data_IF_139419659121
#
_entry.id   IF_139419659121
#
_cell.length_a   1.000
_cell.length_b   1.000
_cell.length_c   1.000
_cell.angle_alpha   90.00
_cell.angle_beta   90.00
_cell.angle_gamma   90.00
#
_symmetry.space_group_name_H-M   'P 1'
#
loop_
_entity.id
_entity.type
_entity.pdbx_description
1 polymer ?
#
# COMPACT_ATOMS: atom_id res chain seq x y z
N UNK A 1 -25.86 32.08 35.25
CA UNK A 1 -26.13 30.78 36.21
C UNK A 1 -26.22 29.97 35.00
N UNK A 2 -28.11 29.52 34.77
CA UNK A 2 -28.41 28.74 33.63
C UNK A 2 -27.87 28.03 32.66
N UNK A 3 -26.92 29.27 31.79
CA UNK A 3 -26.29 28.85 30.46
C UNK A 3 -25.25 28.37 30.81
N UNK A 4 -24.54 28.45 31.95
CA UNK A 4 -23.24 27.31 32.44
C UNK A 4 -23.29 25.95 32.40
N UNK A 5 -24.67 26.02 33.21
CA UNK A 5 -24.77 24.72 33.67
C UNK A 5 -25.06 23.55 32.09
N UNK A 6 -25.75 24.23 31.40
CA UNK A 6 -25.87 24.09 29.78
C UNK A 6 -24.76 23.73 29.06
N UNK A 7 -23.74 24.53 29.18
CA UNK A 7 -22.28 24.35 28.91
C UNK A 7 -21.66 23.41 29.24
N UNK A 8 -21.54 23.11 30.83
CA UNK A 8 -20.71 21.68 31.05
C UNK A 8 -20.84 20.84 30.74
N UNK A 9 -22.19 20.50 30.72
CA UNK A 9 -23.25 19.17 30.63
C UNK A 9 -23.20 19.04 28.97
N UNK A 10 -23.18 19.94 27.95
CA UNK A 10 -22.80 19.93 26.62
C UNK A 10 -21.17 18.95 26.70
N UNK A 11 -20.53 19.47 27.44
CA UNK A 11 -18.98 19.37 27.33
C UNK A 11 -18.57 18.23 27.80
N UNK A 12 -19.30 17.89 28.79
CA UNK A 12 -19.36 16.23 29.87
C UNK A 12 -20.13 15.36 28.71
N UNK A 13 -20.88 15.37 28.48
CA UNK A 13 -21.61 14.70 26.94
C UNK A 13 -21.01 14.12 25.62
N UNK A 14 -20.37 15.57 25.16
CA UNK A 14 -19.61 15.62 23.72
C UNK A 14 -18.63 14.25 24.48
N UNK A 15 -17.34 14.71 25.61
CA UNK A 15 -16.15 13.64 25.88
C UNK A 15 -16.55 12.49 26.65
N UNK A 16 -17.82 12.24 27.27
CA UNK A 16 -18.21 11.09 26.91
C UNK A 16 -18.81 10.19 25.90
N UNK A 17 -19.45 10.61 25.00
CA UNK A 17 -19.49 9.89 24.04
C UNK A 17 -17.72 9.97 23.17
N UNK A 18 -17.34 11.03 23.09
CA UNK A 18 -15.43 10.47 22.53
C UNK A 18 -14.79 9.47 22.89
N UNK A 19 -15.02 9.40 24.47
CA UNK A 19 -14.33 8.30 24.81
C UNK A 19 -15.04 7.24 24.49
N UNK A 20 -16.04 6.98 24.35
CA UNK A 20 -16.78 6.13 24.12
C UNK A 20 -17.04 5.34 22.80
N UNK A 21 -16.24 6.38 21.86
CA UNK A 21 -16.16 6.58 20.49
C UNK A 21 -14.42 5.79 19.93
N UNK A 22 -14.16 6.14 20.97
CA UNK A 22 -12.38 5.46 21.25
C UNK A 22 -12.00 4.50 21.89
N UNK A 23 -13.35 3.94 22.74
CA UNK A 23 -12.88 2.46 23.47
C UNK A 23 -13.58 1.93 22.69
N UNK A 24 -14.99 2.09 21.29
CA UNK A 24 -15.32 1.36 20.47
C UNK A 24 -14.20 1.38 19.42
N UNK A 25 -13.58 1.93 18.58
CA UNK A 25 -12.19 1.93 18.06
C UNK A 25 -11.35 1.09 18.47
N UNK A 26 -11.11 1.31 19.55
CA UNK A 26 -9.85 0.32 20.55
C UNK A 26 -10.01 -0.92 20.68
N UNK A 27 -11.62 -1.21 21.00
CA UNK A 27 -11.92 -2.67 20.82
C UNK A 27 -12.38 -3.66 19.94
N UNK A 28 -11.45 -4.89 19.97
CA UNK A 28 -11.54 -5.92 19.41
C UNK A 28 -12.68 -6.00 18.75
N UNK A 29 -13.56 -5.74 18.65
CA UNK A 29 -15.32 -6.48 19.25
C UNK A 29 -16.42 -5.57 18.39
N UNK A 30 -16.10 -5.74 16.70
CA UNK A 30 -17.13 -5.08 16.47
C UNK A 30 -17.23 -4.39 14.70
N UNK A 31 -18.14 -4.27 13.65
CA UNK A 31 -17.96 -3.93 12.62
C UNK A 31 -17.00 -2.48 12.47
N UNK A 32 -17.28 -1.23 13.55
CA UNK A 32 -16.47 -0.54 13.22
C UNK A 32 -15.34 -0.53 13.36
N UNK A 33 -14.54 -1.54 14.05
CA UNK A 33 -13.06 -1.53 13.78
C UNK A 33 -12.55 -2.11 12.77
N UNK A 34 -13.16 -2.51 11.37
CA UNK A 34 -13.00 -3.02 10.44
C UNK A 34 -12.75 -1.09 9.64
N UNK A 35 -13.62 -0.60 9.78
CA UNK A 35 -13.70 0.85 9.63
C UNK A 35 -12.35 1.29 9.02
N UNK A 36 -11.64 1.48 9.77
CA UNK A 36 -10.11 2.22 9.19
C UNK A 36 -9.31 1.12 8.46
N UNK A 37 -9.21 -0.01 8.16
CA UNK A 37 -8.65 -0.55 7.24
C UNK A 37 -9.59 -0.68 5.75
N UNK A 38 -10.87 -0.71 5.82
CA UNK A 38 -11.68 -0.37 4.34
C UNK A 38 -11.53 0.89 3.52
N UNK A 39 -10.95 2.06 4.89
CA UNK A 39 -10.92 3.51 4.64
C UNK A 39 -9.36 3.15 3.59
N UNK A 40 -8.60 3.06 4.28
CA UNK A 40 -6.73 2.47 3.76
C UNK A 40 -6.83 2.00 2.57
N UNK A 41 -7.80 0.63 2.36
CA UNK A 41 -7.97 -0.02 1.40
C UNK A 41 -8.29 0.69 0.15
N UNK A 42 -9.68 1.48 0.38
CA UNK A 42 -9.67 2.32 -0.82
C UNK A 42 -9.27 3.21 -1.35
N UNK A 43 -8.44 4.26 -0.24
CA UNK A 43 -7.46 5.41 -0.26
C UNK A 43 -6.31 4.50 -1.43
N UNK A 44 -5.58 3.19 -0.96
CA UNK A 44 -4.38 2.56 -1.19
C UNK A 44 -4.92 2.52 -2.91
N UNK A 45 -6.45 1.91 -3.02
CA UNK A 45 -6.68 1.30 -4.26
C UNK A 45 -7.03 2.81 -5.56
N UNK A 46 -7.48 3.82 -4.78
CA UNK A 46 -7.78 4.89 -5.55
C UNK A 46 -5.99 5.45 -6.08
N UNK A 47 -5.42 5.60 -5.38
CA UNK A 47 -4.09 5.94 -5.25
C UNK A 47 -3.39 5.19 -6.50
N UNK A 48 -3.10 3.87 -6.15
CA UNK A 48 -2.78 2.63 -7.14
C UNK A 48 -3.09 2.96 -8.30
N UNK A 49 -4.84 3.27 -8.84
CA UNK A 49 -4.99 3.24 -10.13
C UNK A 49 -4.88 3.94 -10.54
N UNK A 50 -4.51 5.44 -9.82
CA UNK A 50 -4.15 6.56 -11.02
C UNK A 50 -2.27 6.54 -11.25
N UNK A 51 -1.91 5.83 -10.67
CA UNK A 51 -0.53 5.28 -11.04
C UNK A 51 -0.38 4.32 -12.48
N UNK A 52 -1.15 3.97 -12.79
CA UNK A 52 -1.45 3.32 -14.27
C UNK A 52 -0.94 3.99 -15.22
N UNK A 53 -1.39 5.21 -15.08
CA UNK A 53 -1.00 6.43 -16.28
C UNK A 53 0.22 6.73 -16.24
N UNK A 54 1.17 6.54 -15.25
CA UNK A 54 2.29 6.89 -14.84
C UNK A 54 3.63 5.63 -14.83
N UNK A 55 4.31 5.88 -15.96
CA UNK A 55 5.40 4.98 -16.07
C UNK A 55 6.77 4.92 -15.15
N UNK A 56 6.80 6.39 -14.62
CA UNK A 56 7.86 6.74 -13.55
C UNK A 56 7.22 6.49 -11.85
N UNK A 57 7.11 5.20 -11.78
CA UNK A 57 6.51 4.52 -10.29
C UNK A 57 7.39 3.50 -9.76
N UNK A 58 7.34 3.09 -8.32
CA UNK A 58 7.83 2.36 -7.44
C UNK A 58 7.51 0.49 -8.49
N UNK A 59 5.99 0.70 -8.18
CA UNK A 59 5.74 -0.17 -8.72
C UNK A 59 5.89 -0.86 -10.51
N UNK A 60 6.20 0.19 -11.64
CA UNK A 60 7.16 0.34 -12.49
C UNK A 60 8.43 -0.02 -13.06
N UNK A 61 8.94 0.33 -11.49
CA UNK A 61 10.39 -0.42 -11.47
C UNK A 61 10.28 -1.54 -11.34
N UNK A 62 9.47 -2.25 -10.20
CA UNK A 62 9.28 -3.86 -9.72
C UNK A 62 8.73 -4.62 -11.18
N UNK A 63 8.42 -4.17 -12.02
CA UNK A 63 7.45 -4.49 -13.46
C UNK A 63 9.13 -4.49 -14.31
N UNK A 64 9.66 -3.84 -14.46
CA UNK A 64 11.08 -4.21 -15.33
C UNK A 64 11.95 -4.75 -14.53
N UNK A 65 12.29 -4.88 -13.29
CA UNK A 65 13.08 -5.64 -13.00
C UNK A 65 12.71 -7.06 -12.85
N UNK A 66 11.04 -7.37 -12.82
CA UNK A 66 10.81 -8.88 -12.36
C UNK A 66 10.73 -9.22 -14.20
N UNK A 67 10.58 -8.63 -15.23
CA UNK A 67 10.80 -8.71 -16.28
C UNK A 67 11.85 -9.13 -17.14
N UNK A 68 12.80 -7.99 -16.62
CA UNK A 68 14.28 -8.24 -17.47
C UNK A 68 14.98 -9.34 -16.55
N UNK A 69 14.29 -10.10 -15.44
CA UNK A 69 14.76 -11.54 -14.76
C UNK A 69 14.82 -12.24 -15.43
N UNK A 70 12.75 -12.78 -15.80
CA UNK A 70 12.82 -13.57 -15.93
C UNK A 70 13.00 -13.95 -17.93
N UNK A 71 12.82 -12.89 -18.30
CA UNK A 71 12.93 -12.96 -20.25
C UNK A 71 13.89 -11.99 -20.37
N UNK A 72 15.29 -11.92 -19.61
CA UNK A 72 16.56 -11.34 -19.74
C UNK A 72 16.24 -9.97 -20.95
N UNK A 73 17.35 -9.29 -20.71
CA UNK A 73 17.60 -7.80 -21.29
C UNK A 73 16.72 -7.93 -22.25
N UNK A 74 15.85 -8.43 -23.55
CA UNK A 74 15.39 -7.96 -24.32
C UNK A 74 13.99 -7.96 -24.23
N UNK A 75 13.79 -8.21 -22.57
CA UNK A 75 12.30 -7.95 -22.33
C UNK A 75 11.78 -6.30 -22.12
N UNK A 76 13.11 -5.05 -21.95
CA UNK A 76 12.81 -4.05 -22.18
C UNK A 76 12.28 -3.35 -23.10
N UNK A 77 12.47 -3.79 -24.48
CA UNK A 77 11.55 -3.58 -25.68
C UNK A 77 10.63 -3.69 -25.60
N UNK A 78 10.05 -3.87 -24.80
CA UNK A 78 8.16 -4.48 -24.45
C UNK A 78 7.43 -3.22 -23.20
N UNK A 79 8.41 -2.96 -22.64
CA UNK A 79 8.27 -1.88 -21.84
C UNK A 79 8.10 -0.43 -22.45
N UNK A 80 7.33 0.83 -22.09
CA UNK A 80 7.98 2.06 -21.95
C UNK A 80 9.46 2.13 -22.29
N UNK A 81 10.47 3.24 -22.39
CA UNK A 81 11.66 3.08 -22.30
C UNK A 81 11.74 3.41 -20.92
N UNK A 82 10.72 5.07 -20.51
CA UNK A 82 11.41 5.44 -19.63
C UNK A 82 10.90 4.78 -18.14
N UNK A 83 10.52 3.36 -17.96
CA UNK A 83 10.10 2.62 -17.26
C UNK A 83 11.39 1.95 -16.71
N UNK A 84 12.37 1.68 -17.52
CA UNK A 84 13.37 0.76 -17.43
C UNK A 84 14.60 2.15 -17.15
N UNK A 85 14.41 3.23 -17.53
CA UNK A 85 15.90 4.05 -17.67
C UNK A 85 16.90 4.18 -16.29
N UNK A 86 16.31 3.63 -15.12
CA UNK A 86 17.21 3.46 -14.14
C UNK A 86 18.04 2.37 -14.21
N UNK A 87 18.02 0.94 -15.15
CA UNK A 87 18.54 -0.22 -15.28
C UNK A 87 20.23 -0.02 -15.69
N UNK A 88 21.21 -0.37 -15.09
CA UNK A 88 22.38 -0.07 -15.46
C UNK A 88 22.72 -0.31 -16.83
N UNK A 89 23.73 0.43 -17.29
CA UNK A 89 24.12 -0.25 -18.79
C UNK A 89 24.30 -1.62 -19.09
N UNK A 90 25.19 -1.91 -17.83
CA UNK A 90 25.52 -3.78 -17.60
C UNK A 90 24.63 -4.77 -17.99
N UNK A 91 23.33 -4.24 -17.40
CA UNK A 91 21.95 -5.42 -17.72
C UNK A 91 21.95 -5.55 -18.61
N UNK A 92 21.71 -4.57 -19.89
CA UNK A 92 21.63 -4.65 -21.29
C UNK A 92 21.68 -5.31 -21.89
N UNK A 93 22.74 -6.89 -21.73
CA UNK A 93 23.74 -7.95 -22.20
C UNK A 93 23.56 -9.21 -21.89
N UNK A 94 22.71 -9.30 -20.55
CA UNK A 94 21.98 -10.45 -19.74
C UNK A 94 20.83 -11.14 -20.27
N UNK A 95 21.50 -12.19 -20.08
CA UNK A 95 20.35 -13.82 -20.57
C UNK A 95 19.38 -13.88 -18.91
N UNK A 96 18.27 -14.45 -19.31
CA UNK A 96 17.59 -14.94 -18.26
C UNK A 96 18.18 -15.36 -16.96
N UNK A 97 17.79 -14.63 -15.53
CA UNK A 97 18.25 -15.35 -14.38
C UNK A 97 19.44 -14.66 -13.89
N UNK A 98 20.08 -13.90 -15.06
CA UNK A 98 21.69 -13.30 -14.73
C UNK A 98 21.58 -11.87 -14.09
N UNK A 99 20.43 -11.33 -14.69
CA UNK A 99 20.06 -9.90 -13.87
C UNK A 99 19.43 -10.04 -12.55
N UNK A 100 20.63 -10.34 -11.43
CA UNK A 100 19.81 -9.75 -10.34
C UNK A 100 19.78 -8.47 -10.08
N UNK A 101 18.54 -7.57 -9.70
CA UNK A 101 18.25 -6.15 -8.94
C UNK A 101 19.49 -6.33 -8.00
N UNK A 102 20.86 -5.12 -8.05
CA UNK A 102 21.37 -4.89 -7.30
C UNK A 102 20.88 -4.48 -5.75
N UNK A 103 19.78 -3.70 -5.77
CA UNK A 103 19.21 -2.95 -4.43
C UNK A 103 18.35 -4.01 -3.60
N UNK A 104 17.13 -5.11 -4.43
CA UNK A 104 16.75 -6.14 -3.84
C UNK A 104 17.05 -7.88 -3.55
N UNK A 105 17.02 -8.51 -2.17
CA UNK A 105 17.33 -9.26 -1.96
C UNK A 105 15.90 -10.16 -3.11
N UNK A 106 16.91 -11.48 -3.64
CA UNK A 106 16.18 -12.07 -4.90
C UNK A 106 15.36 -12.76 -4.54
N UNK A 107 14.77 -13.50 -3.11
CA UNK A 107 13.07 -13.35 -2.55
C UNK A 107 12.09 -12.38 -2.89
N UNK A 108 12.78 -10.78 -2.96
CA UNK A 108 11.58 -10.22 -2.90
C UNK A 108 11.41 -9.64 -4.78
N UNK A 109 12.14 -9.88 -5.36
CA UNK A 109 11.82 -10.66 -7.17
C UNK A 109 10.92 -11.84 -7.18
N UNK A 110 10.39 -12.50 -6.62
CA UNK A 110 9.38 -13.88 -6.37
C UNK A 110 7.92 -13.63 -6.26
N UNK A 111 8.19 -12.06 -4.92
CA UNK A 111 6.42 -11.46 -4.47
C UNK A 111 6.50 -10.93 -5.31
N UNK A 112 7.47 -10.43 -6.31
CA UNK A 112 6.58 -8.77 -7.03
C UNK A 112 6.16 -9.51 -8.04
N UNK A 113 6.66 -11.11 -8.69
CA UNK A 113 6.73 -11.18 -10.20
C UNK A 113 5.36 -11.95 -9.74
N UNK A 114 4.42 -12.45 -8.71
CA UNK A 114 3.43 -12.50 -8.20
C UNK A 114 2.48 -11.65 -9.44
N UNK A 115 2.97 -10.78 -9.14
CA UNK A 115 2.10 -9.64 -10.02
C UNK A 115 2.04 -9.69 -11.65
N UNK A 116 3.08 -10.24 -12.47
CA UNK A 116 3.27 -10.65 -13.39
C UNK A 116 2.03 -11.84 -14.08
N UNK A 117 1.18 -12.30 -13.27
CA UNK A 117 0.03 -13.41 -13.34
C UNK A 117 -0.93 -12.73 -14.23
N UNK A 118 -1.09 -11.55 -14.12
CA UNK A 118 -2.05 -10.83 -14.78
C UNK A 118 -1.36 -9.99 -16.26
N UNK A 119 -1.95 -9.33 -17.34
CA UNK A 119 -1.42 -8.72 -18.13
C UNK A 119 -0.46 -7.78 -18.36
N UNK A 120 0.67 -7.23 -18.73
CA UNK A 120 1.40 -6.18 -18.39
C UNK A 120 1.16 -4.94 -18.38
N UNK A 121 -0.19 -4.66 -19.03
CA UNK A 121 -0.94 -3.25 -18.65
C UNK A 121 -1.30 -3.42 -17.22
N UNK A 122 -1.84 -4.45 -16.92
CA UNK A 122 -2.66 -4.24 -15.24
C UNK A 122 -1.77 -4.83 -13.87
N UNK A 123 -0.41 -4.39 -14.30
CA UNK A 123 0.70 -4.86 -13.45
C UNK A 123 0.76 -4.31 -12.11
N UNK A 124 0.37 -3.25 -12.66
CA UNK A 124 0.31 -1.75 -11.22
C UNK A 124 -1.46 -1.91 -10.43
N UNK A 125 -2.36 -2.22 -11.25
CA UNK A 125 -3.70 -2.97 -10.41
C UNK A 125 -3.31 -4.06 -9.44
N UNK A 126 -3.26 -5.19 -10.31
CA UNK A 126 -2.35 -6.60 -9.13
C UNK A 126 -1.72 -5.70 -7.85
N UNK A 127 -1.13 -5.52 -8.58
CA UNK A 127 0.26 -5.45 -7.21
C UNK A 127 -0.36 -4.21 -6.11
N UNK A 128 -1.26 -3.18 -6.50
CA UNK A 128 -2.14 -2.78 -5.37
C UNK A 128 -3.00 -3.51 -4.94
N UNK A 129 -3.76 -4.62 -5.26
CA UNK A 129 -4.77 -5.56 -4.39
C UNK A 129 -4.13 -6.42 -3.82
N UNK A 130 -2.74 -6.72 -4.19
CA UNK A 130 -1.76 -7.85 -3.76
C UNK A 130 -1.52 -6.46 -2.32
N UNK A 131 -1.20 -5.55 -2.59
CA UNK A 131 -0.65 -4.43 -0.94
C UNK A 131 -1.96 -4.53 -0.33
N UNK A 132 -3.30 -4.28 -0.85
CA UNK A 132 -4.33 -3.83 -0.13
C UNK A 132 -4.64 -5.04 0.79
N UNK A 133 -4.58 -6.32 0.27
CA UNK A 133 -4.83 -7.85 0.43
C UNK A 133 -3.72 -8.24 1.59
N UNK A 134 -2.83 -7.48 1.70
CA UNK A 134 -1.43 -8.11 3.05
C UNK A 134 -2.01 -7.22 3.84
N UNK A 135 -2.27 -6.16 3.89
CA UNK A 135 -2.60 -5.11 4.77
C UNK A 135 -4.14 -5.45 4.91
N UNK A 136 -4.81 -5.79 5.01
CA UNK A 136 -6.10 -6.27 5.38
C UNK A 136 -5.59 -7.66 6.28
N UNK A 137 -5.05 -8.33 5.65
CA UNK A 137 -4.57 -9.58 6.44
C UNK A 137 -3.31 -9.43 7.62
N UNK A 138 -2.49 -8.15 7.45
CA UNK A 138 -1.46 -8.05 8.85
C UNK A 138 -2.92 -7.17 10.18
N UNK A 139 -3.87 -6.37 9.22
CA UNK A 139 -4.89 -5.83 9.95
C UNK A 139 -5.63 -6.85 10.80
N UNK A 140 -6.47 -7.91 10.69
CA UNK A 140 -6.79 -9.10 10.74
C UNK A 140 -6.27 -9.61 11.46
N UNK A 141 -4.93 -10.05 11.52
CA UNK A 141 -3.48 -10.62 12.15
C UNK A 141 -3.74 -9.91 13.89
N UNK A 142 -3.42 -8.93 13.80
CA UNK A 142 -3.26 -7.32 14.44
C UNK A 142 -5.05 -7.77 15.42
N UNK A 143 -6.02 -7.67 14.50
CA UNK A 143 -7.48 -7.89 15.25
C UNK A 143 -7.03 -9.16 16.10
N UNK A 144 -6.61 -10.07 15.53
CA UNK A 144 -6.87 -11.98 16.20
C UNK A 144 -5.88 -11.94 17.22
N UNK A 145 -4.65 -11.74 17.32
CA UNK A 145 -3.26 -11.80 18.08
C UNK A 145 -2.91 -10.70 18.44
N UNK A 146 -2.87 -9.13 18.09
CA UNK A 146 -2.24 -8.03 18.94
C UNK A 146 -2.57 -7.86 19.88
N UNK A 147 -2.29 -6.61 20.70
CA UNK A 147 -2.73 -5.87 21.62
C UNK A 147 -3.24 -4.96 21.22
N UNK A 148 -4.27 -4.43 22.37
CA UNK A 148 -5.35 -3.26 21.98
C UNK A 148 -4.71 -2.18 21.56
N UNK A 149 -5.86 -1.82 20.41
CA UNK A 149 -4.68 -0.75 19.89
C UNK A 149 -3.66 -0.37 18.45
N UNK A 150 -3.15 -1.71 18.83
CA UNK A 150 -2.01 -1.91 17.56
C UNK A 150 -2.74 -1.99 16.26
N UNK A 151 -3.44 -2.34 15.63
CA UNK A 151 -4.73 -2.67 14.64
C UNK A 151 -4.56 -0.99 13.79
N UNK A 152 -4.96 -0.38 15.09
CA UNK A 152 -5.73 1.05 14.54
C UNK A 152 -4.43 1.97 14.11
N UNK A 153 -2.94 1.85 15.02
CA UNK A 153 -1.64 1.99 15.00
C UNK A 153 -0.82 1.95 13.93
N UNK A 154 -1.06 0.48 12.97
CA UNK A 154 -0.88 0.34 11.76
C UNK A 154 -1.59 0.86 10.72
N UNK A 155 -2.58 0.91 10.82
CA UNK A 155 -3.73 1.25 9.82
C UNK A 155 -3.67 3.02 9.80
N UNK A 156 -3.31 3.65 10.77
CA UNK A 156 -2.49 5.06 10.49
C UNK A 156 -0.97 5.14 9.61
N UNK A 157 -0.39 4.16 10.64
CA UNK A 157 1.29 4.42 9.58
C UNK A 157 0.73 3.75 8.10
N UNK A 158 -0.10 2.90 7.61
CA UNK A 158 -0.30 2.59 6.56
C UNK A 158 -1.32 3.50 5.40
N UNK A 159 -1.50 4.53 5.84
CA UNK A 159 -2.55 5.68 5.96
C UNK A 159 -1.34 6.55 5.54
N UNK A 160 -0.50 6.84 6.56
CA UNK A 160 0.59 7.66 5.90
C UNK A 160 1.43 7.80 4.63
N UNK A 161 1.76 6.39 4.94
CA UNK A 161 2.60 5.42 3.57
C UNK A 161 2.21 5.98 2.53
N UNK A 162 0.67 5.42 2.14
CA UNK A 162 -0.21 5.58 1.26
C UNK A 162 -0.87 7.50 0.93
N UNK A 163 -0.36 7.93 1.34
CA UNK A 163 -0.12 9.36 1.58
C UNK A 163 0.90 10.33 0.71
N UNK A 164 2.15 9.65 1.35
CA UNK A 164 3.09 10.21 0.38
C UNK A 164 3.66 9.49 -1.25
N UNK A 165 2.85 8.02 -1.34
CA UNK A 165 2.57 7.74 -2.61
C UNK A 165 1.79 8.70 -3.28
N UNK A 166 0.50 9.13 -3.26
CA UNK A 166 -0.10 9.88 -3.70
C UNK A 166 0.51 11.75 -3.94
N UNK A 167 1.75 12.10 -2.85
CA UNK A 167 2.43 13.27 -2.86
C UNK A 167 2.93 13.16 -4.74
N UNK A 168 3.66 12.17 -4.67
CA UNK A 168 5.00 12.16 -5.57
C UNK A 168 3.64 11.77 -6.96
N UNK A 169 2.76 11.93 -7.03
CA UNK A 169 1.92 12.43 -8.18
C UNK A 169 1.79 13.54 -8.80
N UNK A 170 1.50 14.82 -7.48
CA UNK A 170 1.27 15.79 -7.91
C UNK A 170 2.39 17.15 -8.31
N UNK A 171 3.72 16.13 -8.73
CA UNK A 171 4.72 17.56 -8.98
C UNK A 171 5.38 17.18 -10.20
#
# INVERSE_FOLDING_TARGET
>A
MLHEQALHKNIAQVKKNLLTTWDALLTRNGIVAYLPIIVVCILMFCGASWQIFWPSTDAARYQCYALVFWLGSSATQILPASQCTFLHASTLVHAPFHTLPLEYPPLTLVIFSLSMLAPIPYYQLVFAMWMALTSALIYWLLLRYGPRGAALTFALFALVGASASASIVYC
#
